data_IF_405159306479
#
_entry.id   IF_405159306479
#
_cell.length_a   1.000
_cell.length_b   1.000
_cell.length_c   1.000
_cell.angle_alpha   90.00
_cell.angle_beta   90.00
_cell.angle_gamma   90.00
#
_symmetry.space_group_name_H-M   'P 1'
#
loop_
_entity.id
_entity.type
_entity.pdbx_description
1 polymer ?
#
# COMPACT_ATOMS: atom_id res chain seq x y z
N UNK A 1 10.82 -10.24 4.19
CA UNK A 1 9.49 -10.44 2.75
C UNK A 1 10.62 -11.30 1.35
N UNK A 2 11.43 -10.20 1.05
CA UNK A 2 12.16 -10.78 -0.27
C UNK A 2 13.12 -12.18 -0.54
N UNK A 3 13.74 -12.50 0.47
CA UNK A 3 14.28 -14.05 1.00
C UNK A 3 13.52 -14.76 1.08
N UNK A 4 12.04 -14.42 1.96
CA UNK A 4 11.40 -15.55 2.24
C UNK A 4 10.95 -15.83 1.18
N UNK A 5 10.46 -14.93 0.46
CA UNK A 5 9.84 -15.28 -1.19
C UNK A 5 10.62 -15.95 -2.58
N UNK A 6 12.28 -15.97 -2.30
CA UNK A 6 13.03 -16.89 -2.85
C UNK A 6 12.90 -18.13 -3.09
N UNK A 7 12.10 -18.38 -1.84
CA UNK A 7 11.93 -20.01 -1.27
C UNK A 7 10.43 -20.59 -1.54
N UNK A 8 9.80 -19.65 -2.15
CA UNK A 8 8.34 -19.68 -2.63
C UNK A 8 7.89 -20.26 -4.15
N UNK A 9 7.06 -20.90 -4.70
CA UNK A 9 6.55 -20.59 -5.57
C UNK A 9 6.22 -19.35 -6.29
N UNK A 10 5.84 -18.92 -5.59
CA UNK A 10 5.35 -16.88 -5.70
C UNK A 10 7.36 -16.12 -6.55
N UNK A 11 8.61 -16.80 -6.23
CA UNK A 11 9.22 -16.15 -7.36
C UNK A 11 9.51 -17.17 -8.41
N UNK A 12 8.79 -18.42 -8.40
CA UNK A 12 9.16 -19.24 -9.89
C UNK A 12 8.35 -18.89 -11.11
N UNK A 13 6.96 -19.04 -10.15
CA UNK A 13 5.88 -19.10 -11.14
C UNK A 13 4.67 -17.92 -11.24
N UNK A 14 5.35 -16.84 -10.65
CA UNK A 14 4.57 -15.44 -10.41
C UNK A 14 5.37 -14.29 -10.05
N UNK A 15 6.51 -14.46 -10.88
CA UNK A 15 7.80 -13.12 -10.89
C UNK A 15 7.57 -11.56 -10.86
N UNK A 16 5.88 -11.41 -11.50
CA UNK A 16 5.47 -9.47 -11.76
C UNK A 16 5.00 -9.53 -10.59
N UNK A 17 3.65 -10.39 -9.71
CA UNK A 17 3.60 -10.13 -8.52
C UNK A 17 4.65 -9.90 -7.75
N UNK A 18 5.42 -10.95 -7.35
CA UNK A 18 6.91 -10.58 -6.12
C UNK A 18 7.27 -9.43 -6.80
N UNK A 19 7.88 -8.92 -7.55
CA UNK A 19 8.32 -7.83 -8.08
C UNK A 19 7.45 -6.59 -7.55
N UNK A 20 6.01 -6.65 -8.08
CA UNK A 20 5.45 -5.23 -7.67
C UNK A 20 4.83 -5.63 -6.58
N UNK A 21 4.37 -6.63 -5.25
CA UNK A 21 4.77 -6.80 -4.00
C UNK A 21 6.10 -5.99 -3.57
N UNK A 22 7.32 -6.71 -3.41
CA UNK A 22 8.44 -5.80 -3.03
C UNK A 22 8.51 -4.43 -3.31
N UNK A 23 8.18 -4.13 -4.09
CA UNK A 23 8.42 -2.61 -4.90
C UNK A 23 6.97 -1.82 -3.91
N UNK A 24 6.19 -2.31 -4.10
CA UNK A 24 4.67 -1.40 -3.02
C UNK A 24 5.69 -1.53 -1.59
N UNK A 25 5.88 -2.43 -1.03
CA UNK A 25 6.49 -2.85 0.45
C UNK A 25 7.64 -2.03 0.44
N UNK A 26 8.25 -1.58 -0.59
CA UNK A 26 10.08 -1.08 -0.35
C UNK A 26 8.97 0.65 -0.07
N UNK A 27 8.01 1.14 -0.77
CA UNK A 27 7.38 2.39 -1.00
C UNK A 27 6.77 2.59 0.11
N UNK A 28 6.17 1.60 1.01
CA UNK A 28 5.62 1.80 1.91
C UNK A 28 6.89 2.18 3.10
N UNK A 29 7.38 1.06 3.50
CA UNK A 29 8.57 1.20 4.33
C UNK A 29 9.26 2.47 4.49
N UNK A 30 9.24 3.15 3.06
CA UNK A 30 10.45 4.63 2.94
C UNK A 30 9.40 5.46 3.32
N UNK A 31 8.09 5.70 2.58
CA UNK A 31 7.46 6.75 3.18
C UNK A 31 7.02 7.01 4.82
N UNK A 32 7.28 5.65 5.88
CA UNK A 32 7.25 5.66 6.58
C UNK A 32 8.30 6.23 7.69
N UNK A 33 9.41 5.75 6.64
CA UNK A 33 10.77 6.37 7.17
C UNK A 33 11.08 7.23 7.15
N UNK A 34 10.57 8.08 6.07
CA UNK A 34 10.70 9.80 5.55
C UNK A 34 9.72 10.69 6.34
N UNK A 35 8.45 10.01 7.24
CA UNK A 35 7.89 10.83 7.90
C UNK A 35 8.48 11.13 9.21
N UNK A 36 9.06 9.87 9.78
CA UNK A 36 9.76 9.69 11.12
C UNK A 36 11.15 10.58 10.93
N UNK A 37 12.13 10.22 9.92
CA UNK A 37 12.75 11.54 9.03
C UNK A 37 12.94 13.13 9.24
N UNK A 38 11.79 13.04 8.61
CA UNK A 38 11.53 14.48 8.31
C UNK A 38 10.79 15.50 8.76
N UNK A 39 9.24 14.35 9.19
CA UNK A 39 8.50 15.36 10.09
C UNK A 39 8.28 15.12 11.55
N UNK A 40 9.62 14.43 11.93
CA UNK A 40 9.93 13.86 13.60
C UNK A 40 8.27 13.00 14.22
N UNK A 41 7.65 12.70 13.32
CA UNK A 41 6.61 11.30 13.25
C UNK A 41 7.06 10.42 14.24
N UNK A 42 6.49 10.20 15.21
CA UNK A 42 6.60 8.79 16.07
C UNK A 42 6.57 7.61 15.27
N UNK A 43 7.93 7.18 15.42
CA UNK A 43 8.21 5.96 14.47
C UNK A 43 7.21 4.83 15.79
N UNK A 44 6.42 3.89 14.79
CA UNK A 44 5.73 2.90 14.94
C UNK A 44 6.58 1.57 14.85
N UNK A 45 7.15 0.73 15.64
CA UNK A 45 8.00 -0.09 15.40
C UNK A 45 7.47 -1.25 14.92
N UNK A 46 6.33 -1.14 15.16
CA UNK A 46 5.50 -2.65 14.96
C UNK A 46 4.86 -3.23 13.59
N UNK A 47 5.65 -3.41 12.78
CA UNK A 47 5.45 -3.89 11.08
C UNK A 47 5.20 -5.10 11.22
N UNK A 48 4.07 -5.36 11.14
CA UNK A 48 3.15 -6.58 10.94
C UNK A 48 2.93 -7.32 9.99
N UNK A 49 3.43 -6.40 8.76
CA UNK A 49 2.92 -6.57 7.31
C UNK A 49 4.13 -7.57 6.97
N UNK A 50 5.55 -7.36 7.11
CA UNK A 50 6.52 -8.54 6.81
C UNK A 50 6.46 -9.93 7.82
N UNK A 51 5.52 -9.87 8.73
CA UNK A 51 4.97 -11.16 9.55
C UNK A 51 3.94 -11.78 8.59
N UNK A 52 3.09 -10.83 8.24
CA UNK A 52 1.76 -11.30 7.65
C UNK A 52 2.01 -11.78 5.85
N UNK A 53 3.24 -11.37 5.39
CA UNK A 53 3.12 -11.99 4.56
C UNK A 53 3.87 -13.21 4.15
N UNK A 54 4.99 -13.17 5.64
CA UNK A 54 6.02 -14.70 5.64
C UNK A 54 4.74 -15.88 6.15
N UNK A 55 3.98 -15.41 6.12
CA UNK A 55 2.52 -16.57 6.91
C UNK A 55 2.21 -17.04 5.34
N UNK A 56 1.83 -16.46 4.66
CA UNK A 56 0.66 -16.18 3.55
C UNK A 56 2.16 -17.21 2.31
N UNK A 57 3.82 -16.83 2.42
CA UNK A 57 4.63 -17.73 1.74
C UNK A 57 4.86 -18.59 2.56
N UNK A 58 4.44 -19.27 3.87
CA UNK A 58 5.30 -20.62 4.58
C UNK A 58 3.92 -21.36 4.32
N UNK A 59 2.56 -21.05 4.08
CA UNK A 59 1.07 -21.34 3.57
C UNK A 59 1.49 -22.09 2.20
N UNK A 60 1.86 -21.09 1.05
CA UNK A 60 2.35 -21.41 -0.20
C UNK A 60 3.70 -22.44 -0.39
N UNK A 61 4.68 -22.29 0.19
CA UNK A 61 5.55 -23.47 0.20
C UNK A 61 5.68 -24.73 0.52
N UNK A 62 4.28 -24.90 2.08
CA UNK A 62 4.22 -26.20 2.42
C UNK A 62 2.76 -26.95 1.57
N UNK A 63 2.34 -26.04 0.64
CA UNK A 63 1.07 -26.83 -0.31
C UNK A 63 -0.12 -26.46 0.21
N UNK A 64 -0.15 -25.97 1.78
CA UNK A 64 -1.49 -25.88 2.58
C UNK A 64 -2.58 -25.51 2.07
N UNK A 65 -2.46 -24.45 1.09
CA UNK A 65 -3.09 -23.54 0.13
C UNK A 65 -2.90 -23.85 -1.40
N UNK A 66 -3.87 -24.54 -2.33
CA UNK A 66 -4.66 -24.47 -3.35
C UNK A 66 -4.05 -23.75 -4.16
N UNK A 67 -3.15 -23.91 -5.34
CA UNK A 67 -2.71 -22.89 -5.89
C UNK A 67 -3.52 -21.19 -6.34
N UNK A 68 -4.77 -21.80 -6.48
CA UNK A 68 -5.75 -20.12 -6.63
C UNK A 68 -6.00 -19.36 -5.62
N UNK A 69 -5.92 -19.93 -4.54
CA UNK A 69 -6.08 -19.54 -2.98
C UNK A 69 -4.54 -18.75 -2.77
N UNK A 70 -3.69 -19.39 -3.30
CA UNK A 70 -2.37 -18.93 -2.55
C UNK A 70 -2.17 -17.27 -3.50
N UNK A 71 -2.92 -17.07 -5.07
CA UNK A 71 -2.34 -16.24 -5.70
C UNK A 71 -3.53 -15.41 -5.20
N UNK A 72 -4.48 -15.36 -4.57
CA UNK A 72 -5.86 -14.77 -4.08
C UNK A 72 -5.35 -14.21 -2.44
N UNK A 73 -4.66 -14.64 -2.05
CA UNK A 73 -4.22 -14.42 -0.81
C UNK A 73 -2.88 -13.15 -1.11
N UNK A 74 -2.48 -13.58 -2.04
CA UNK A 74 -1.10 -12.94 -2.55
C UNK A 74 -1.82 -11.23 -3.16
N UNK A 75 -2.35 -11.10 -3.68
CA UNK A 75 -3.16 -10.03 -4.32
C UNK A 75 -4.02 -9.29 -2.87
N UNK A 76 -4.52 -9.82 -2.37
CA UNK A 76 -5.40 -9.59 -1.37
C UNK A 76 -4.27 -8.04 -0.54
N UNK A 77 -3.15 -9.42 0.10
CA UNK A 77 -2.05 -8.68 0.99
C UNK A 77 -1.92 -7.47 -0.21
N UNK A 78 -1.57 -7.12 -1.32
CA UNK A 78 -1.12 -6.32 -2.31
C UNK A 78 -2.38 -5.10 -2.35
N UNK A 79 -3.71 -5.49 -2.72
CA UNK A 79 -4.56 -4.57 -2.67
C UNK A 79 -4.28 -3.67 -0.41
N UNK A 80 -4.53 -4.70 0.27
CA UNK A 80 -4.50 -3.89 1.51
C UNK A 80 -3.48 -2.84 1.93
N UNK A 81 -1.83 -3.31 1.41
CA UNK A 81 -1.10 -2.88 1.34
C UNK A 81 -1.37 -1.62 0.41
N UNK A 82 -1.67 -1.45 -0.70
CA UNK A 82 -1.90 -0.64 -1.54
C UNK A 82 -2.94 0.65 -1.30
N UNK A 83 -4.20 0.17 -0.04
CA UNK A 83 -5.26 0.66 0.21
C UNK A 83 -4.42 1.81 1.48
N UNK A 84 -3.61 0.99 2.19
CA UNK A 84 -3.12 2.09 3.39
C UNK A 84 -1.77 3.22 2.68
N UNK A 85 -0.87 3.27 1.55
CA UNK A 85 -0.41 3.25 1.50
C UNK A 85 -1.03 5.08 0.36
N UNK A 86 -2.45 4.66 -0.06
CA UNK A 86 -2.94 5.40 -0.85
C UNK A 86 -3.38 6.63 0.22
N UNK A 87 -4.38 5.99 1.51
CA UNK A 87 -4.68 6.79 2.94
C UNK A 87 -3.26 7.64 3.23
N UNK A 88 -2.31 7.43 3.38
CA UNK A 88 -1.00 7.94 3.92
C UNK A 88 -0.56 9.05 2.93
N UNK A 89 -0.43 9.01 1.91
CA UNK A 89 -0.26 10.00 0.76
C UNK A 89 -1.59 10.85 0.96
N UNK A 90 -2.67 10.59 1.02
CA UNK A 90 -3.91 11.68 0.64
C UNK A 90 -3.44 12.69 2.13
N UNK A 91 -3.49 11.72 3.21
CA UNK A 91 -3.16 12.92 4.50
C UNK A 91 -2.50 13.66 4.59
N UNK A 92 -0.61 12.83 4.02
CA UNK A 92 0.38 14.23 3.42
C UNK A 92 -0.21 15.20 2.69
N UNK A 93 -0.88 14.67 1.95
CA UNK A 93 -0.88 15.88 0.59
C UNK A 93 -1.97 16.84 0.97
N UNK A 94 -2.99 16.46 2.17
CA UNK A 94 -3.92 17.14 2.96
C UNK A 94 -2.85 17.88 3.98
N UNK A 95 -2.28 17.31 4.70
CA UNK A 95 -1.58 18.41 5.48
C UNK A 95 -0.70 19.36 4.74
N UNK A 96 -0.17 18.75 3.58
CA UNK A 96 0.98 19.59 2.98
C UNK A 96 0.17 20.80 2.62
N UNK A 97 -1.26 20.81 1.72
CA UNK A 97 -1.89 22.02 1.07
C UNK A 97 -2.05 22.58 2.27
N UNK A 98 -2.90 22.16 3.59
CA UNK A 98 -3.29 22.82 4.74
C UNK A 98 -1.91 24.12 5.57
N UNK A 99 -1.29 23.59 5.38
CA UNK A 99 -0.19 24.54 5.33
C UNK A 99 0.65 25.19 4.57
N UNK A 100 0.13 24.88 3.22
CA UNK A 100 0.58 25.84 2.30
C UNK A 100 -0.43 26.88 2.06
N UNK A 101 -1.59 27.01 2.79
CA UNK A 101 -2.77 27.53 2.12
C UNK A 101 -3.31 27.27 0.78
N UNK A 102 -2.80 26.23 0.20
CA UNK A 102 -3.24 25.85 -1.39
C UNK A 102 -4.68 24.92 -0.84
N UNK A 103 -5.47 25.62 -1.24
CA UNK A 103 -6.83 25.59 -1.36
C UNK A 103 -6.82 24.85 -3.10
N UNK A 104 -7.07 23.40 -3.46
CA UNK A 104 -7.17 22.80 -4.12
C UNK A 104 -8.58 23.06 -4.66
N UNK A 105 -9.11 24.13 -5.78
CA UNK A 105 -10.33 24.49 -6.20
C UNK A 105 -10.94 23.33 -6.60
N UNK A 106 -11.85 23.86 -5.12
CA UNK A 106 -12.78 22.79 -5.68
C UNK A 106 -13.95 23.59 -6.43
N UNK A 107 -14.27 23.08 -7.66
CA UNK A 107 -14.56 23.45 -8.82
C UNK A 107 -16.07 23.70 -8.36
N UNK A 108 -16.21 25.34 -8.22
CA UNK A 108 -17.44 25.51 -7.79
C UNK A 108 -18.52 25.08 -8.43
N UNK A 109 -19.68 24.51 -7.54
CA UNK A 109 -20.64 23.79 -8.52
C UNK A 109 -21.07 24.51 -9.60
N UNK A 110 -21.30 24.50 -10.45
CA UNK A 110 -21.96 25.83 -11.45
C UNK A 110 -23.33 25.33 -11.02
N UNK A 111 -23.76 26.39 -9.63
CA UNK A 111 -25.17 26.30 -10.07
C UNK A 111 -26.00 26.93 -11.18
N UNK A 112 -26.81 25.40 -11.77
CA UNK A 112 -27.43 25.73 -12.60
C UNK A 112 -28.62 27.10 -12.34
N UNK A 113 -28.34 27.85 -12.83
CA UNK A 113 -29.42 29.22 -12.86
C UNK A 113 -30.11 28.61 -13.69
N UNK A 114 -31.41 27.87 -13.49
CA UNK A 114 -32.16 27.60 -13.96
C UNK A 114 -32.85 28.70 -14.24
N UNK A 115 -33.11 29.26 -15.62
CA UNK A 115 -33.60 30.11 -15.94
C UNK A 115 -35.08 30.11 -15.79
N UNK A 116 -36.10 30.74 -14.89
CA UNK A 116 -37.75 31.00 -15.03
C UNK A 116 -37.68 31.37 -16.20
N UNK A 117 -38.54 31.02 -16.89
CA UNK A 117 -39.29 31.33 -18.19
C UNK A 117 -40.62 30.74 -17.62
#
# INVERSE_FOLDING_TARGET
MMYASSLSPLYKDYVAYFLILCGLHLTWVTAIFNLSSTAGAKFDWLFLEPLAFFLIVCADSTAVLPGGQAKLAYVSFFLWTLTRYLLLMKNIVQQITTHMGLRFLKVKPRVKTAKAD
#
